data_IF_114712704539
#
_entry.id   IF_114712704539
#
_cell.length_a   1.000
_cell.length_b   1.000
_cell.length_c   1.000
_cell.angle_alpha   90.00
_cell.angle_beta   90.00
_cell.angle_gamma   90.00
#
_symmetry.space_group_name_H-M   'P 1'
#
loop_
_entity.id
_entity.type
_entity.pdbx_description
1 polymer ?
#
# COMPACT_ATOMS: atom_id res chain seq x y z
N UNK A 1 -33.66 -35.78 -20.79
CA UNK A 1 -33.00 -34.68 -19.97
C UNK A 1 -33.37 -33.21 -20.87
N UNK A 2 -34.25 -32.67 -20.54
CA UNK A 2 -34.74 -31.52 -20.73
C UNK A 2 -33.55 -30.41 -20.42
N UNK A 3 -33.33 -29.50 -21.45
CA UNK A 3 -32.97 -28.65 -21.36
C UNK A 3 -33.42 -27.05 -20.68
N UNK A 4 -32.68 -26.60 -19.45
CA UNK A 4 -33.55 -25.16 -19.08
C UNK A 4 -34.05 -24.35 -20.24
N UNK A 5 -35.00 -23.44 -19.54
CA UNK A 5 -35.60 -22.85 -20.39
C UNK A 5 -34.85 -21.50 -20.55
N UNK A 6 -35.00 -20.37 -21.70
CA UNK A 6 -34.01 -19.06 -22.26
C UNK A 6 -34.57 -17.86 -20.31
N UNK A 7 -35.96 -18.47 -20.23
CA UNK A 7 -36.68 -17.85 -19.03
C UNK A 7 -36.03 -18.10 -17.23
N UNK A 8 -35.71 -19.74 -17.37
CA UNK A 8 -34.86 -20.19 -16.17
C UNK A 8 -33.53 -19.57 -15.64
N UNK A 9 -32.71 -19.38 -16.87
CA UNK A 9 -31.49 -18.53 -16.99
C UNK A 9 -31.48 -16.91 -16.40
N UNK A 10 -32.75 -16.59 -16.95
CA UNK A 10 -32.63 -15.08 -16.48
C UNK A 10 -33.35 -14.54 -14.63
N UNK A 11 -33.28 -16.02 -14.23
CA UNK A 11 -33.99 -15.61 -12.99
C UNK A 11 -32.73 -15.96 -11.84
N UNK A 12 -31.66 -16.49 -12.21
CA UNK A 12 -30.59 -16.84 -11.54
C UNK A 12 -29.53 -15.27 -11.65
N UNK A 13 -29.87 -14.31 -12.07
CA UNK A 13 -29.37 -13.12 -12.79
C UNK A 13 -29.84 -12.13 -11.74
N UNK A 14 -30.58 -12.35 -10.68
CA UNK A 14 -31.00 -11.68 -9.50
C UNK A 14 -30.33 -11.94 -8.30
N UNK A 15 -29.58 -11.24 -7.83
CA UNK A 15 -28.86 -10.08 -6.29
C UNK A 15 -28.11 -9.52 -6.68
N UNK A 16 -28.59 -7.85 -7.01
CA UNK A 16 -27.76 -6.89 -6.94
C UNK A 16 -27.47 -6.40 -5.46
N UNK A 17 -25.95 -6.24 -5.18
CA UNK A 17 -25.47 -6.08 -4.16
C UNK A 17 -24.33 -5.26 -4.14
N UNK A 18 -23.46 -5.43 -5.44
CA UNK A 18 -22.67 -5.23 -5.90
C UNK A 18 -22.81 -3.34 -6.17
N UNK A 19 -23.38 -2.90 -6.59
CA UNK A 19 -23.58 -1.49 -7.17
C UNK A 19 -23.01 -0.62 -6.18
N UNK A 20 -23.55 -0.28 -4.98
CA UNK A 20 -22.98 0.66 -4.05
C UNK A 20 -21.67 0.39 -4.10
N UNK A 21 -20.98 -0.72 -4.12
CA UNK A 21 -19.58 -0.91 -3.93
C UNK A 21 -18.65 -0.06 -5.73
N UNK A 22 -19.39 -0.48 -6.14
CA UNK A 22 -18.95 -0.14 -7.62
C UNK A 22 -18.63 1.30 -8.35
N UNK A 23 -20.01 2.05 -7.30
CA UNK A 23 -19.68 3.69 -6.81
C UNK A 23 -18.99 4.47 -6.33
N UNK A 24 -18.66 3.43 -4.98
CA UNK A 24 -17.92 3.93 -4.09
C UNK A 24 -16.83 4.00 -4.56
N UNK A 25 -15.99 2.70 -5.48
CA UNK A 25 -14.57 2.48 -6.04
C UNK A 25 -14.35 3.30 -7.19
N UNK A 26 -15.61 3.67 -7.65
CA UNK A 26 -15.62 4.77 -9.14
C UNK A 26 -15.40 6.07 -8.68
N UNK A 27 -16.39 6.42 -7.24
CA UNK A 27 -16.41 7.69 -6.86
C UNK A 27 -14.79 7.87 -6.29
N UNK A 28 -13.79 6.76 -5.51
CA UNK A 28 -12.67 6.97 -5.20
C UNK A 28 -11.27 7.03 -6.03
N UNK A 29 -12.24 6.03 -7.60
CA UNK A 29 -10.82 6.38 -8.23
C UNK A 29 -10.70 7.75 -9.29
N UNK A 30 -12.27 8.36 -9.41
CA UNK A 30 -12.25 9.75 -10.27
C UNK A 30 -11.70 10.99 -9.14
N UNK A 31 -12.17 10.80 -7.91
CA UNK A 31 -11.11 11.44 -7.04
C UNK A 31 -9.57 11.64 -6.87
N UNK A 32 -9.12 10.47 -7.65
CA UNK A 32 -7.59 10.09 -7.98
C UNK A 32 -7.06 10.59 -9.09
N UNK A 33 -8.47 10.34 -10.19
CA UNK A 33 -8.03 10.31 -11.67
C UNK A 33 -8.29 12.27 -12.03
N UNK A 34 -8.94 12.74 -10.75
CA UNK A 34 -8.99 14.31 -10.71
C UNK A 34 -7.82 14.86 -10.42
N UNK A 35 -6.61 14.16 -9.61
CA UNK A 35 -5.38 14.53 -9.14
C UNK A 35 -4.62 14.90 -10.39
N UNK A 36 -4.95 13.85 -11.11
CA UNK A 36 -3.50 13.77 -12.75
C UNK A 36 -3.80 14.83 -13.57
N UNK A 37 -4.71 15.73 -13.67
CA UNK A 37 -5.33 16.20 -15.09
C UNK A 37 -4.95 18.03 -14.20
N UNK A 38 -4.59 18.29 -13.13
CA UNK A 38 -4.03 20.23 -12.90
C UNK A 38 -2.56 20.00 -13.24
N UNK A 39 -1.49 19.51 -14.14
CA UNK A 39 -0.97 20.35 -14.47
C UNK A 39 -1.04 21.74 -15.52
N UNK A 40 -1.61 22.64 -15.09
CA UNK A 40 -2.17 23.55 -15.45
C UNK A 40 -2.27 25.01 -14.82
N UNK A 41 -0.62 25.63 -14.63
CA UNK A 41 -0.10 26.82 -14.61
C UNK A 41 -0.74 27.57 -13.63
N UNK A 42 -1.59 27.52 -12.60
CA UNK A 42 -2.16 28.20 -11.62
C UNK A 42 -0.79 27.58 -10.51
N UNK A 43 -0.43 28.52 -9.42
CA UNK A 43 0.48 28.70 -8.15
C UNK A 43 -0.74 27.60 -7.61
N UNK A 44 -0.34 26.51 -6.82
CA UNK A 44 -1.07 25.87 -5.90
C UNK A 44 -1.67 26.85 -4.87
N UNK A 45 -2.17 26.69 -4.61
CA UNK A 45 -2.57 27.88 -2.79
C UNK A 45 -1.81 26.75 -2.03
N UNK A 46 -1.94 27.30 -1.05
CA UNK A 46 -0.95 27.60 0.30
C UNK A 46 -1.27 26.08 1.15
N UNK A 47 -2.71 26.59 0.83
CA UNK A 47 -4.04 25.16 1.41
C UNK A 47 -3.52 23.82 1.03
N UNK A 48 -3.30 24.13 -0.51
CA UNK A 48 -4.03 22.79 -1.03
C UNK A 48 -2.10 22.24 -1.33
N UNK A 49 -1.09 22.81 -0.81
CA UNK A 49 0.45 22.69 -0.78
C UNK A 49 0.65 21.39 0.50
N UNK A 50 -0.35 22.85 1.41
CA UNK A 50 -0.26 21.68 2.81
C UNK A 50 -1.02 20.68 2.86
N UNK A 51 -2.25 20.54 2.56
CA UNK A 51 -2.55 19.39 2.09
C UNK A 51 -2.28 18.09 1.38
N UNK A 52 -1.33 18.72 0.58
CA UNK A 52 -0.72 17.80 -0.27
C UNK A 52 0.15 16.76 0.69
N UNK A 53 1.12 17.96 1.39
CA UNK A 53 2.38 17.68 2.46
C UNK A 53 1.74 16.81 3.63
N UNK A 54 0.88 17.61 4.24
CA UNK A 54 0.17 16.60 4.92
C UNK A 54 -0.18 15.25 4.74
N UNK A 55 -1.03 14.86 3.84
CA UNK A 55 -1.26 13.58 3.03
C UNK A 55 0.19 12.84 3.20
N UNK A 56 1.34 13.09 2.51
CA UNK A 56 2.52 12.40 2.35
C UNK A 56 3.12 12.03 3.85
N UNK A 57 3.33 13.16 4.74
CA UNK A 57 3.41 13.08 5.97
C UNK A 57 2.46 11.87 6.23
N UNK A 58 1.35 11.85 6.40
CA UNK A 58 0.88 10.66 7.06
C UNK A 58 0.70 9.42 6.02
N UNK A 59 0.97 9.08 5.26
CA UNK A 59 1.49 7.71 4.97
C UNK A 59 2.93 7.28 4.92
N UNK A 60 4.14 8.26 5.31
CA UNK A 60 5.19 7.79 5.70
C UNK A 60 5.13 7.24 7.42
N UNK A 61 3.76 8.41 8.31
CA UNK A 61 3.62 7.69 9.40
C UNK A 61 2.90 6.02 9.52
N UNK A 62 2.28 5.68 7.95
CA UNK A 62 1.62 4.48 8.32
C UNK A 62 2.69 3.47 7.90
N UNK A 63 4.04 3.95 7.27
CA UNK A 63 5.01 2.97 7.07
C UNK A 63 5.92 2.61 7.94
N UNK A 64 6.19 3.49 9.04
CA UNK A 64 6.57 2.85 10.50
C UNK A 64 5.76 1.50 10.70
N UNK A 65 4.60 1.45 11.03
CA UNK A 65 4.04 -0.03 11.23
C UNK A 65 4.16 -1.35 10.57
N UNK A 66 4.82 -0.82 8.97
CA UNK A 66 5.19 -2.16 8.44
C UNK A 66 6.50 -2.39 7.58
N UNK A 67 7.44 -1.39 8.47
CA UNK A 67 8.74 -1.74 7.97
C UNK A 67 9.58 -1.35 9.26
N UNK A 68 10.03 -2.32 9.88
CA UNK A 68 11.15 -2.04 11.30
C UNK A 68 12.71 -1.66 10.77
N UNK A 69 13.04 0.11 10.75
CA UNK A 69 14.09 0.35 10.91
C UNK A 69 14.50 1.33 11.61
N UNK A 70 15.50 1.67 12.08
CA UNK A 70 16.15 2.73 12.96
C UNK A 70 16.47 4.08 12.04
N UNK A 71 16.64 3.77 11.26
CA UNK A 71 16.83 4.83 10.04
C UNK A 71 15.44 5.71 9.98
N UNK A 72 14.31 4.57 9.38
CA UNK A 72 12.46 5.07 9.37
C UNK A 72 12.72 5.83 10.61
N UNK A 73 12.56 5.45 11.58
CA UNK A 73 12.44 6.39 13.05
C UNK A 73 13.30 7.60 12.85
N UNK A 74 14.46 7.73 12.33
CA UNK A 74 14.98 8.97 12.44
C UNK A 74 14.41 9.90 11.60
N UNK A 75 14.41 9.50 10.20
CA UNK A 75 13.84 9.91 9.38
C UNK A 75 12.14 10.85 9.43
N UNK A 76 11.84 10.08 9.93
CA UNK A 76 10.32 10.30 10.64
C UNK A 76 9.86 11.46 11.53
N UNK A 77 11.08 11.10 12.92
CA UNK A 77 11.48 11.85 13.61
C UNK A 77 11.57 13.67 13.16
N UNK A 78 12.89 13.77 12.15
CA UNK A 78 12.92 14.70 11.44
C UNK A 78 11.34 15.67 10.72
N UNK A 79 10.98 14.37 9.89
CA UNK A 79 9.82 14.59 9.32
C UNK A 79 8.61 15.65 10.04
N UNK A 80 8.69 14.54 11.08
CA UNK A 80 7.92 15.24 12.58
C UNK A 80 7.82 16.10 12.73
N UNK A 81 9.06 16.95 13.18
CA UNK A 81 9.95 17.94 13.40
C UNK A 81 9.13 19.26 12.85
N UNK A 82 9.76 19.10 11.29
CA UNK A 82 9.17 19.84 10.43
C UNK A 82 7.70 20.35 10.01
N UNK A 83 7.11 18.94 9.91
CA UNK A 83 5.59 18.99 10.30
C UNK A 83 5.14 20.00 11.22
N UNK A 84 5.38 19.88 12.61
CA UNK A 84 5.35 20.39 14.22
C UNK A 84 6.05 22.22 14.07
N UNK A 85 6.40 22.22 13.27
CA UNK A 85 7.13 23.61 12.60
C UNK A 85 6.46 24.32 11.91
N UNK A 86 5.84 23.66 11.03
CA UNK A 86 4.94 24.04 10.25
C UNK A 86 3.61 24.82 10.75
N UNK A 87 3.41 23.39 11.92
CA UNK A 87 2.12 23.58 12.57
C UNK A 87 1.86 24.99 13.22
N UNK A 88 2.94 25.45 14.31
CA UNK A 88 3.47 26.58 14.56
C UNK A 88 3.39 27.55 14.40
N UNK A 89 3.89 27.66 12.79
CA UNK A 89 3.78 28.80 12.00
C UNK A 89 2.41 29.12 11.53
N UNK A 90 1.94 28.63 11.36
CA UNK A 90 0.08 28.01 10.84
C UNK A 90 -0.18 29.08 11.69
N UNK A 91 -0.57 28.46 13.12
CA UNK A 91 -1.01 29.07 14.29
C UNK A 91 -0.59 30.85 14.45
N UNK A 92 0.58 30.47 14.59
CA UNK A 92 1.17 32.09 15.32
C UNK A 92 2.31 32.98 14.44
N UNK A 93 3.22 32.36 13.28
CA UNK A 93 4.10 33.08 12.17
C UNK A 93 3.02 34.06 11.21
N UNK A 94 3.96 34.52 10.72
CA UNK A 94 3.71 35.38 9.92
C UNK A 94 3.21 34.84 8.28
N UNK A 95 2.75 35.39 7.77
CA UNK A 95 3.17 35.06 5.94
C UNK A 95 3.99 34.60 5.18
N UNK A 96 4.90 34.86 5.51
CA UNK A 96 6.73 34.52 4.69
C UNK A 96 7.22 33.18 5.97
N UNK A 97 6.67 33.19 7.19
CA UNK A 97 7.27 32.40 7.94
C UNK A 97 6.60 30.80 7.30
N UNK A 98 5.16 30.91 7.48
CA UNK A 98 4.34 30.06 6.91
C UNK A 98 5.06 29.27 5.45
N UNK A 99 5.02 30.19 5.19
CA UNK A 99 5.19 29.93 3.01
C UNK A 99 6.79 29.24 2.83
N UNK A 100 8.08 29.40 4.00
CA UNK A 100 9.17 29.08 4.08
C UNK A 100 9.53 27.69 5.06
N UNK A 101 8.29 27.78 6.43
CA UNK A 101 8.36 26.51 6.98
C UNK A 101 7.75 25.09 5.88
N UNK A 102 6.24 25.73 4.96
CA UNK A 102 5.97 25.02 3.83
C UNK A 102 6.81 24.70 3.19
N UNK A 103 7.38 25.34 2.45
CA UNK A 103 8.69 25.14 1.36
C UNK A 103 9.87 23.69 1.90
N UNK A 104 9.81 24.54 2.94
CA UNK A 104 11.21 23.14 3.87
C UNK A 104 10.57 21.90 3.77
N UNK A 105 9.76 21.65 4.31
CA UNK A 105 8.74 20.29 4.08
C UNK A 105 8.80 19.51 2.65
N UNK A 106 8.09 20.38 1.89
CA UNK A 106 8.56 20.37 0.33
C UNK A 106 9.56 19.88 -0.50
N UNK A 107 10.72 20.77 0.28
CA UNK A 107 11.71 20.09 -0.32
C UNK A 107 12.60 18.56 0.56
N UNK A 108 12.12 18.34 1.56
CA UNK A 108 12.47 17.46 2.34
C UNK A 108 12.08 16.15 1.91
N UNK A 109 10.77 16.31 1.66
CA UNK A 109 9.47 15.05 1.60
C UNK A 109 10.21 13.86 0.29
N UNK A 110 10.51 14.64 -0.72
CA UNK A 110 11.09 13.76 -1.99
C UNK A 110 12.23 12.63 -1.88
N UNK A 111 13.09 13.48 -1.03
CA UNK A 111 14.19 12.97 -0.31
C UNK A 111 13.67 11.61 0.28
N UNK A 112 13.26 11.99 1.28
CA UNK A 112 12.64 10.57 2.38
C UNK A 112 11.84 9.19 1.50
N UNK A 113 10.79 9.81 0.69
CA UNK A 113 9.78 9.31 -0.02
C UNK A 113 10.54 8.43 -1.06
N UNK A 114 11.48 8.83 -1.79
CA UNK A 114 12.61 7.89 -2.40
C UNK A 114 13.46 7.00 -1.85
N UNK A 115 14.07 7.39 -0.75
CA UNK A 115 14.72 6.48 -0.17
C UNK A 115 14.00 5.07 0.53
N UNK A 116 12.84 5.79 1.11
CA UNK A 116 12.24 4.33 1.69
C UNK A 116 10.98 3.81 0.59
N UNK A 117 10.95 4.35 -0.60
CA UNK A 117 10.63 3.58 -1.70
C UNK A 117 11.82 2.81 -1.80
N UNK A 118 12.82 3.06 -2.13
CA UNK A 118 13.96 1.85 -2.81
C UNK A 118 14.03 0.67 -1.94
N UNK A 119 13.48 1.15 -0.64
CA UNK A 119 14.13 0.18 0.71
C UNK A 119 12.72 -0.61 0.64
N UNK A 120 11.14 -0.56 0.49
CA UNK A 120 10.29 -0.91 0.61
C UNK A 120 10.50 -2.09 -1.03
N UNK A 121 10.59 -1.58 -2.16
CA UNK A 121 11.44 -2.38 -3.07
C UNK A 121 11.86 -3.85 -2.72
N UNK A 122 12.88 -3.55 -2.58
CA UNK A 122 14.17 -4.49 -2.21
C UNK A 122 13.20 -5.14 -1.12
N UNK A 123 12.68 -4.69 -0.04
CA UNK A 123 11.98 -5.91 1.13
C UNK A 123 10.63 -6.77 1.15
N UNK A 124 10.09 -5.65 -0.06
CA UNK A 124 8.67 -6.30 -0.56
C UNK A 124 9.53 -7.35 -1.78
N UNK A 125 10.53 -7.20 -2.53
CA UNK A 125 10.85 -8.60 -3.04
C UNK A 125 11.38 -9.29 -3.05
N UNK A 126 12.58 -9.24 -1.79
CA UNK A 126 12.99 -10.19 -0.87
C UNK A 126 11.60 -11.64 -0.58
N UNK A 127 10.81 -11.13 0.05
CA UNK A 127 9.54 -11.92 0.76
C UNK A 127 8.89 -12.15 -0.41
N UNK A 128 8.50 -11.72 -1.47
CA UNK A 128 8.01 -12.48 -2.96
C UNK A 128 8.82 -13.79 -3.58
N UNK A 129 10.09 -13.14 -3.56
CA UNK A 129 11.03 -14.55 -3.99
C UNK A 129 10.53 -15.80 -3.06
N UNK A 130 11.13 -15.18 -1.26
CA UNK A 130 10.83 -16.41 -0.60
C UNK A 130 9.40 -17.12 -0.84
N UNK A 131 8.36 -15.85 -0.76
CA UNK A 131 7.31 -16.63 -1.30
C UNK A 131 7.09 -17.49 -2.44
N UNK A 132 7.52 -17.38 -3.58
CA UNK A 132 7.64 -18.13 -4.81
C UNK A 132 8.68 -19.45 -4.20
N UNK A 133 9.78 -19.45 -3.86
CA UNK A 133 10.46 -20.78 -3.25
C UNK A 133 10.29 -21.36 -2.61
N UNK A 134 9.23 -21.00 -1.01
CA UNK A 134 8.56 -21.80 -1.02
C UNK A 134 7.45 -22.49 -1.30
N UNK A 135 6.50 -21.60 -2.24
CA UNK A 135 5.56 -22.03 -2.30
C UNK A 135 5.45 -23.59 -3.67
N UNK A 136 6.37 -22.45 -4.91
CA UNK A 136 6.85 -23.26 -6.20
C UNK A 136 7.46 -24.27 -6.17
N UNK A 137 8.84 -24.19 -5.46
CA UNK A 137 9.88 -25.00 -5.64
C UNK A 137 10.35 -25.95 -4.70
N UNK A 138 10.32 -25.54 -3.47
CA UNK A 138 11.01 -26.36 -1.97
C UNK A 138 9.67 -26.92 -1.78
N UNK A 139 8.65 -26.88 -1.40
CA UNK A 139 7.75 -27.49 -0.32
C UNK A 139 6.44 -28.37 -1.57
N UNK A 140 6.12 -27.96 -2.02
CA UNK A 140 5.37 -28.66 -3.42
C UNK A 140 4.94 -30.41 -2.86
N UNK A 141 5.75 -31.23 -2.81
CA UNK A 141 6.64 -32.62 -2.45
C UNK A 141 7.08 -33.04 -0.86
N UNK A 142 7.22 -32.06 -0.79
CA UNK A 142 7.46 -32.36 0.86
C UNK A 142 7.01 -33.31 2.00
N UNK A 143 7.07 -34.16 2.33
CA UNK A 143 6.27 -34.99 3.24
C UNK A 143 5.80 -34.65 4.57
N UNK A 144 6.83 -33.53 5.50
CA UNK A 144 6.71 -32.67 6.27
C UNK A 144 5.35 -31.46 6.07
N UNK A 145 5.15 -31.25 4.78
CA UNK A 145 4.04 -30.29 4.66
C UNK A 145 2.76 -30.29 5.21
N UNK A 146 1.87 -29.68 6.11
CA UNK A 146 1.09 -29.33 5.84
C UNK A 146 0.20 -29.58 5.34
N UNK A 147 -0.60 -30.27 4.55
CA UNK A 147 -1.67 -30.68 3.46
C UNK A 147 -2.59 -29.27 3.24
N UNK A 148 -2.46 -28.67 1.81
CA UNK A 148 -3.73 -27.76 1.81
C UNK A 148 -4.79 -27.80 1.34
N UNK A 149 -6.00 -27.86 1.67
CA UNK A 149 -7.10 -28.02 1.14
C UNK A 149 -7.36 -26.62 -0.42
N UNK A 150 -7.86 -27.44 -1.48
CA UNK A 150 -7.83 -27.10 -2.87
C UNK A 150 -8.41 -25.64 -2.54
N UNK A 151 -9.09 -25.33 -1.87
CA UNK A 151 -9.61 -23.62 -1.31
C UNK A 151 -8.10 -23.41 -1.10
N UNK A 152 -7.44 -23.10 0.06
CA UNK A 152 -6.59 -23.00 0.98
C UNK A 152 -5.73 -22.50 -0.65
N UNK A 153 -4.88 -23.56 -1.37
CA UNK A 153 -3.77 -23.34 -2.85
C UNK A 153 -4.60 -22.16 -3.41
N UNK A 154 -5.98 -22.68 -4.27
CA UNK A 154 -6.51 -21.52 -4.84
C UNK A 154 -6.30 -20.19 -4.13
N UNK A 155 -6.27 -19.74 -2.68
CA UNK A 155 -6.55 -18.84 -2.20
C UNK A 155 -5.29 -17.89 -1.63
N UNK A 156 -4.01 -18.81 -1.46
CA UNK A 156 -2.56 -18.67 -1.50
C UNK A 156 -2.10 -18.44 -2.97
N UNK A 157 -2.50 -18.66 -3.87
CA UNK A 157 -1.94 -18.32 -5.46
C UNK A 157 -2.93 -16.97 -5.68
N UNK A 158 -4.08 -16.60 -5.44
CA UNK A 158 -4.56 -15.34 -5.46
C UNK A 158 -3.90 -13.88 -4.49
N UNK A 159 -3.56 -14.81 -3.26
CA UNK A 159 -3.09 -13.68 -2.72
C UNK A 159 -1.16 -13.25 -3.37
N UNK A 160 -0.36 -14.72 -4.10
CA UNK A 160 0.72 -14.59 -4.46
C UNK A 160 0.51 -13.65 -6.09
N UNK A 161 -0.12 -14.16 -6.72
CA UNK A 161 -0.78 -13.20 -7.59
C UNK A 161 -0.91 -11.66 -7.66
N UNK A 162 -2.13 -11.11 -6.33
CA UNK A 162 -1.81 -9.63 -5.92
C UNK A 162 -1.06 -9.11 -5.30
N UNK A 163 0.01 -10.16 -4.80
CA UNK A 163 1.02 -9.99 -4.00
C UNK A 163 2.59 -8.97 -5.93
N UNK A 164 2.57 -9.80 -7.18
CA UNK A 164 3.12 -9.75 -7.80
C UNK A 164 2.58 -8.12 -8.68
N UNK A 165 1.47 -8.46 -8.88
CA UNK A 165 0.89 -7.02 -9.60
C UNK A 165 1.60 -5.98 -8.85
N UNK A 166 1.11 -6.18 -7.66
CA UNK A 166 0.96 -4.67 -6.52
C UNK A 166 2.91 -4.47 -6.93
N UNK A 167 3.86 -5.27 -7.08
CA UNK A 167 5.13 -5.59 -7.16
C UNK A 167 5.14 -4.54 -8.37
N UNK A 168 5.07 -5.22 -9.28
CA UNK A 168 5.11 -4.77 -10.45
C UNK A 168 4.93 -3.51 -10.94
N UNK A 169 3.49 -2.82 -10.08
CA UNK A 169 3.12 -1.49 -10.57
C UNK A 169 3.91 -0.77 -9.43
N UNK A 170 4.21 -1.25 -8.56
CA UNK A 170 5.19 -0.08 -7.74
C UNK A 170 6.46 -0.03 -8.71
N UNK A 171 6.81 -0.94 -9.04
CA UNK A 171 8.48 -0.79 -10.21
C UNK A 171 7.85 0.52 -11.02
N UNK A 172 6.81 0.60 -11.58
CA UNK A 172 6.24 1.06 -12.87
C UNK A 172 6.10 2.62 -11.94
N UNK A 173 5.37 2.93 -11.26
CA UNK A 173 5.69 4.08 -10.65
C UNK A 173 6.79 4.49 -9.64
N UNK A 174 7.78 3.57 -8.95
CA UNK A 174 9.30 3.96 -8.88
C UNK A 174 10.23 4.69 -10.26
N UNK A 175 9.91 4.34 -11.53
CA UNK A 175 10.67 4.56 -12.95
C UNK A 175 9.78 6.09 -13.37
N UNK A 176 8.71 5.61 -13.17
CA UNK A 176 7.62 7.37 -12.95
C UNK A 176 8.54 8.27 -12.07
N UNK A 177 9.13 8.27 -11.31
CA UNK A 177 9.33 9.43 -10.09
C UNK A 177 8.06 9.70 -8.73
N UNK A 178 7.16 8.63 -9.05
CA UNK A 178 5.75 8.86 -8.07
C UNK A 178 6.37 7.60 -7.18
N UNK A 179 7.24 8.34 -6.08
CA UNK A 179 7.82 7.29 -5.17
C UNK A 179 6.85 7.09 -4.03
N UNK A 180 5.73 8.30 -3.89
CA UNK A 180 4.33 8.11 -2.51
C UNK A 180 4.05 6.87 -3.46
N UNK A 181 3.62 6.88 -4.76
CA UNK A 181 2.53 5.67 -5.18
C UNK A 181 3.05 4.11 -5.12
N UNK A 182 4.66 4.21 -5.47
CA UNK A 182 5.22 3.09 -5.56
C UNK A 182 5.46 2.31 -4.16
N UNK A 183 5.84 3.46 -2.84
CA UNK A 183 5.47 3.41 -1.51
C UNK A 183 4.97 2.11 -1.11
N UNK A 184 3.66 2.73 -1.97
CA UNK A 184 2.20 2.31 -1.26
C UNK A 184 1.67 0.96 -1.60
N UNK A 185 2.35 0.76 -2.83
CA UNK A 185 2.37 -0.66 -3.75
C UNK A 185 3.03 -1.62 -3.13
N UNK A 186 4.24 -1.28 -3.13
CA UNK A 186 5.39 -2.08 -2.16
C UNK A 186 4.95 -2.74 -0.81
N UNK A 187 4.46 -1.58 -0.12
CA UNK A 187 3.95 -2.20 1.07
C UNK A 187 2.52 -3.00 0.81
N UNK A 188 2.10 -2.59 0.20
CA UNK A 188 0.01 -3.97 -0.25
C UNK A 188 0.72 -5.14 -0.33
N UNK A 189 2.02 -4.97 -1.51
CA UNK A 189 3.30 -6.65 -1.84
C UNK A 189 3.30 -7.23 -0.62
N UNK A 190 3.86 -6.54 0.20
CA UNK A 190 4.30 -7.29 1.29
C UNK A 190 3.12 -8.16 2.00
N UNK A 191 2.01 -6.90 2.10
CA UNK A 191 1.21 -7.62 2.43
C UNK A 191 0.91 -8.92 2.13
N UNK A 192 0.38 -8.65 0.99
CA UNK A 192 -0.27 -10.06 -0.04
C UNK A 192 0.92 -11.40 0.12
N UNK A 193 2.15 -10.95 0.22
CA UNK A 193 3.18 -11.82 0.47
C UNK A 193 3.08 -12.65 1.68
N UNK A 194 2.68 -11.71 2.68
CA UNK A 194 2.57 -12.60 4.11
C UNK A 194 1.30 -13.42 4.23
N UNK A 195 0.19 -12.81 3.37
CA UNK A 195 -1.08 -13.14 3.07
C UNK A 195 -1.05 -14.84 2.95
N UNK A 196 -0.18 -14.78 1.75
CA UNK A 196 0.48 -15.87 0.83
C UNK A 196 0.95 -17.28 1.78
N UNK A 197 2.24 -16.55 2.62
CA UNK A 197 3.29 -17.38 3.07
C UNK A 197 1.83 -18.28 4.62
N UNK A 198 1.22 -17.37 4.91
CA UNK A 198 0.13 -17.49 6.13
C UNK A 198 -0.89 -18.52 5.82
N UNK A 199 -1.88 -18.26 4.15
CA UNK A 199 -2.63 -19.48 3.97
C UNK A 199 -1.71 -20.53 3.42
N UNK A 200 -0.37 -20.81 2.88
CA UNK A 200 -0.04 -21.66 2.70
C UNK A 200 0.54 -22.79 4.06
N UNK A 201 0.22 -22.23 5.34
CA UNK A 201 0.58 -22.25 6.40
C UNK A 201 2.86 -22.55 6.50
N UNK A 202 3.18 -21.93 5.57
CA UNK A 202 4.31 -21.46 5.53
C UNK A 202 5.04 -20.71 6.85
N UNK A 203 6.10 -21.17 7.32
CA UNK A 203 6.87 -20.00 8.53
C UNK A 203 7.56 -18.69 7.44
N UNK A 204 7.25 -17.66 8.06
CA UNK A 204 7.53 -16.10 7.67
C UNK A 204 9.28 -16.06 8.13
N UNK A 205 9.97 -15.49 7.43
CA UNK A 205 11.10 -15.26 7.94
C UNK A 205 11.49 -14.29 9.26
N UNK A 206 12.46 -14.45 10.35
CA UNK A 206 12.12 -13.49 11.35
C UNK A 206 12.35 -12.14 11.39
N UNK A 207 12.81 -12.04 9.62
CA UNK A 207 13.14 -10.59 9.16
C UNK A 207 11.77 -9.79 8.95
N UNK A 208 10.66 -10.36 8.17
CA UNK A 208 9.44 -10.30 8.30
C UNK A 208 8.15 -10.73 9.17
N UNK A 209 8.46 -10.95 10.34
CA UNK A 209 7.69 -10.89 11.32
C UNK A 209 7.29 -10.18 11.87
N UNK A 210 7.21 -9.04 11.99
CA UNK A 210 7.19 -7.90 12.73
C UNK A 210 6.37 -6.85 11.21
N UNK A 211 6.65 -7.35 10.28
CA UNK A 211 6.26 -6.94 8.57
C UNK A 211 5.13 -7.25 8.62
N UNK A 212 4.21 -6.34 9.19
CA UNK A 212 2.59 -6.77 8.94
C UNK A 212 1.73 -7.74 10.39
N UNK A 213 2.02 -7.69 11.57
CA UNK A 213 1.88 -7.89 12.80
C UNK A 213 0.49 -7.21 13.39
N UNK A 214 0.07 -6.38 12.21
CA UNK A 214 -1.13 -5.78 12.70
C UNK A 214 -2.30 -5.73 11.30
N UNK A 215 -2.60 -6.68 10.63
CA UNK A 215 -4.43 -6.43 10.17
C UNK A 215 -5.33 -7.04 10.99
N UNK A 216 -5.99 -6.34 11.44
CA UNK A 216 -7.14 -6.97 12.11
C UNK A 216 -7.76 -7.80 13.16
N UNK A 217 -7.09 -7.07 14.55
CA UNK A 217 -7.71 -7.67 15.60
C UNK A 217 -7.78 -7.45 16.79
N UNK A 218 -8.17 -6.02 16.19
CA UNK A 218 -8.74 -5.18 17.75
C UNK A 218 -9.65 -3.91 17.21
N UNK A 219 -10.66 -4.20 16.26
CA UNK A 219 -11.92 -3.48 16.17
C UNK A 219 -12.84 -4.32 16.83
N UNK A 220 -13.25 -5.23 17.30
CA UNK A 220 -13.85 -5.89 18.08
C UNK A 220 -13.52 -6.65 19.46
N UNK A 221 -13.00 -5.49 20.80
CA UNK A 221 -13.25 -6.12 22.02
C UNK A 221 -14.10 -4.99 22.94
#
# INVERSE_FOLDING_TARGET
>A
MDLPTPSEILALRGKRKSWKWIVIFAGLALGLFAWEQVDSSQSLTFRERKKSVDSKVRILREMRRSFHSVELEKDLERVESYSSDLESMTRAGTAQERSDALSTLERKLPEVLKRWSEFAENFSSKLLQYAVRETQLLKIDSPDRHHLTAKENALANNYFRMAREEWISGNKFHRDGNYLYALILYKRSLKYSLSCLKTSKLPVPEEFQNAGERPLDKINR
#
